data_IF_888741749996
#
_entry.id   IF_888741749996
#
_cell.length_a   1.000
_cell.length_b   1.000
_cell.length_c   1.000
_cell.angle_alpha   90.00
_cell.angle_beta   90.00
_cell.angle_gamma   90.00
#
_symmetry.space_group_name_H-M   'P 1'
#
loop_
_entity.id
_entity.type
_entity.pdbx_description
1 polymer ?
#
# COMPACT_ATOMS: atom_id res chain seq x y z
N UNK A 1 10.80 8.77 16.50
CA UNK A 1 9.56 9.11 17.04
C UNK A 1 8.63 8.45 16.32
N UNK A 2 7.43 7.87 16.70
CA UNK A 2 6.47 7.09 16.57
C UNK A 2 5.53 8.01 15.66
N UNK A 3 5.40 9.18 15.98
CA UNK A 3 4.42 9.83 15.14
C UNK A 3 4.94 9.65 13.67
N UNK A 4 6.25 10.47 13.53
CA UNK A 4 6.78 10.53 12.26
C UNK A 4 6.57 9.61 11.51
N UNK A 5 7.20 8.03 12.13
CA UNK A 5 7.19 6.86 11.42
C UNK A 5 5.76 6.03 10.81
N UNK A 6 4.61 6.24 11.74
CA UNK A 6 3.61 6.21 11.23
C UNK A 6 2.79 7.10 10.38
N UNK A 7 2.96 8.34 10.45
CA UNK A 7 1.77 9.50 9.62
C UNK A 7 2.38 9.12 8.26
N UNK A 8 3.80 9.66 7.65
CA UNK A 8 4.30 9.63 6.77
C UNK A 8 4.44 8.07 5.48
N UNK A 9 4.24 7.11 6.29
CA UNK A 9 4.75 5.68 5.89
C UNK A 9 3.20 5.50 5.60
N UNK A 10 2.45 5.88 5.86
CA UNK A 10 0.84 5.58 6.06
C UNK A 10 0.12 6.53 5.02
N UNK A 11 0.61 7.62 5.12
CA UNK A 11 -0.14 8.56 4.15
C UNK A 11 0.20 8.45 2.71
N UNK A 12 1.14 8.39 2.70
CA UNK A 12 1.81 7.93 1.62
C UNK A 12 1.95 7.00 0.76
N UNK A 13 1.41 5.47 1.67
CA UNK A 13 1.03 4.43 1.18
C UNK A 13 -0.73 4.50 0.55
N UNK A 14 -1.49 5.79 0.88
CA UNK A 14 -2.83 5.94 0.81
C UNK A 14 -2.75 6.87 -0.87
N UNK A 15 -1.86 7.49 -0.56
CA UNK A 15 -1.26 8.33 -2.05
C UNK A 15 -1.21 7.67 -2.85
N UNK A 16 -0.36 6.92 -3.06
CA UNK A 16 -0.14 5.67 -4.16
C UNK A 16 -1.17 4.96 -4.42
N UNK A 17 -1.96 4.17 -3.43
CA UNK A 17 -3.20 3.54 -3.73
C UNK A 17 -4.27 3.92 -4.58
N UNK A 18 -4.14 5.44 -4.04
CA UNK A 18 -5.46 5.89 -5.14
C UNK A 18 -4.71 6.27 -6.26
N UNK A 19 -3.73 6.56 -6.26
CA UNK A 19 -2.72 7.57 -7.49
C UNK A 19 -3.18 6.18 -8.51
N UNK A 20 -2.83 4.35 -8.22
CA UNK A 20 -3.10 3.32 -9.09
C UNK A 20 -4.61 3.07 -9.05
N UNK A 21 -4.86 3.07 -8.30
CA UNK A 21 -6.44 3.00 -8.37
C UNK A 21 -6.89 4.42 -9.61
N UNK A 22 -6.78 5.31 -9.79
CA UNK A 22 -7.09 6.13 -10.99
C UNK A 22 -6.13 6.05 -11.85
N UNK A 23 -5.14 5.25 -12.08
CA UNK A 23 -4.77 4.73 -13.19
C UNK A 23 -4.91 3.25 -13.64
N UNK A 24 -6.48 2.83 -12.98
CA UNK A 24 -6.45 1.73 -13.08
C UNK A 24 -7.86 1.45 -12.58
N UNK A 25 -8.67 1.95 -13.56
CA UNK A 25 -10.05 2.47 -12.78
C UNK A 25 -11.34 0.68 -13.12
N UNK A 26 -10.32 -0.20 -13.43
CA UNK A 26 -11.02 -1.52 -13.43
C UNK A 26 -11.26 -1.91 -12.01
N UNK A 27 -9.84 -1.93 -11.42
CA UNK A 27 -9.55 -2.09 -10.20
C UNK A 27 -9.99 -1.68 -9.02
N UNK A 28 -10.42 -0.20 -9.15
CA UNK A 28 -11.17 0.82 -8.63
C UNK A 28 -12.64 0.78 -8.45
N UNK A 29 -13.47 -0.19 -9.90
CA UNK A 29 -14.99 -0.25 -9.88
C UNK A 29 -14.93 -1.60 -9.16
N UNK A 30 -14.07 -2.94 -9.41
CA UNK A 30 -14.16 -3.93 -8.32
C UNK A 30 -13.89 -3.62 -6.82
N UNK A 31 -13.49 -2.81 -6.34
CA UNK A 31 -13.18 -2.57 -5.20
C UNK A 31 -14.26 -1.84 -4.38
N UNK A 32 -15.08 -1.04 -5.24
CA UNK A 32 -16.58 -0.11 -5.22
C UNK A 32 -17.52 -1.33 -5.30
N UNK A 33 -17.65 -2.61 -6.43
CA UNK A 33 -18.12 -3.59 -5.87
C UNK A 33 -18.48 -4.41 -4.31
N UNK A 34 -16.93 -4.64 -4.10
CA UNK A 34 -16.83 -5.16 -3.31
C UNK A 34 -17.34 -4.45 -1.99
N UNK A 35 -17.09 -3.62 -2.02
CA UNK A 35 -17.54 -2.35 -0.90
C UNK A 35 -19.07 -2.55 -0.37
N UNK A 36 -20.11 -2.96 -1.56
CA UNK A 36 -21.33 -2.15 -1.81
C UNK A 36 -21.87 -3.57 -1.41
N UNK A 37 -21.09 -5.20 -1.85
CA UNK A 37 -21.53 -5.96 -1.50
C UNK A 37 -21.47 -6.54 -0.19
N UNK A 38 -20.33 -6.39 0.29
CA UNK A 38 -19.78 -6.74 1.67
C UNK A 38 -20.16 -5.60 2.85
N UNK A 39 -20.45 -4.59 2.62
CA UNK A 39 -20.73 -3.63 3.83
C UNK A 39 -22.33 -3.21 3.25
N UNK A 40 -22.58 -3.08 2.20
CA UNK A 40 -23.84 -2.24 1.95
C UNK A 40 -23.50 -0.36 2.10
N UNK A 41 -24.31 0.34 1.58
CA UNK A 41 -24.31 1.66 1.17
C UNK A 41 -25.59 2.27 2.45
N UNK A 42 -25.93 1.82 3.53
CA UNK A 42 -26.54 2.43 4.71
C UNK A 42 -25.56 2.97 5.78
N UNK A 43 -24.14 2.54 5.33
CA UNK A 43 -22.98 3.21 6.59
C UNK A 43 -21.85 3.02 5.87
N UNK A 44 -20.89 4.00 6.64
CA UNK A 44 -19.31 3.83 6.32
C UNK A 44 -19.05 2.66 6.94
N UNK A 45 -17.60 2.20 6.14
CA UNK A 45 -16.83 1.14 6.57
C UNK A 45 -16.40 1.22 7.84
N UNK A 46 -16.10 0.87 9.02
CA UNK A 46 -15.32 0.78 9.83
C UNK A 46 -14.01 -0.41 9.77
N UNK A 47 -12.84 -0.03 11.06
CA UNK A 47 -11.92 -1.13 11.41
C UNK A 47 -12.56 -2.60 11.15
N UNK A 48 -13.20 -3.23 11.48
CA UNK A 48 -14.06 -4.25 11.68
C UNK A 48 -14.08 -4.84 10.72
N UNK A 49 -14.88 -3.76 9.30
CA UNK A 49 -15.11 -4.52 8.34
C UNK A 49 -13.84 -4.87 7.26
N UNK A 50 -12.74 -4.36 7.85
CA UNK A 50 -11.39 -3.96 6.85
C UNK A 50 -11.18 -6.05 6.94
N UNK A 51 -11.11 -6.81 7.90
CA UNK A 51 -10.41 -8.05 7.29
C UNK A 51 -11.47 -9.04 6.35
N UNK A 52 -12.72 -8.10 6.09
CA UNK A 52 -13.54 -9.23 5.01
C UNK A 52 -13.55 -8.49 3.80
N UNK A 53 -12.56 -7.30 3.78
CA UNK A 53 -12.15 -6.52 2.00
C UNK A 53 -11.00 -7.25 1.13
N UNK A 54 -11.44 -8.18 1.16
CA UNK A 54 -10.38 -9.20 0.34
C UNK A 54 -9.74 -8.68 -0.49
N UNK A 55 -10.45 -8.01 -1.53
CA UNK A 55 -9.86 -7.65 -2.74
C UNK A 55 -9.12 -5.67 -2.49
N UNK A 56 -9.74 -4.79 -1.33
CA UNK A 56 -9.07 -4.02 -0.71
C UNK A 56 -7.74 -4.23 -0.31
N UNK A 57 -7.86 -6.09 0.39
CA UNK A 57 -6.04 -6.11 1.04
C UNK A 57 -5.26 -6.21 -0.07
N UNK A 58 -5.79 -6.89 -1.35
CA UNK A 58 -5.14 -7.35 -2.49
C UNK A 58 -4.52 -6.00 -3.17
N UNK A 59 -5.31 -4.88 -3.11
CA UNK A 59 -4.74 -3.39 -3.57
C UNK A 59 -3.91 -3.18 -2.41
N UNK A 60 -3.62 -2.63 -1.58
CA UNK A 60 -3.12 -2.43 -0.48
C UNK A 60 -1.75 -3.42 -0.56
N UNK A 61 -1.79 -4.80 -0.99
CA UNK A 61 -0.12 -5.29 -0.43
C UNK A 61 0.49 -5.13 -2.21
N UNK A 62 -0.31 -5.34 -3.18
CA UNK A 62 0.42 -4.96 -4.41
C UNK A 62 0.61 -3.32 -4.51
N UNK A 63 -0.22 -1.99 -3.82
CA UNK A 63 0.61 -1.07 -3.70
C UNK A 63 1.67 -1.48 -2.66
N UNK A 64 1.77 -1.68 -1.72
CA UNK A 64 3.24 -2.04 -1.06
C UNK A 64 4.35 -2.61 -1.49
N UNK A 65 4.08 -3.73 -2.43
CA UNK A 65 5.08 -4.17 -3.30
C UNK A 65 5.62 -3.04 -4.67
N UNK A 66 4.75 -2.17 -5.19
CA UNK A 66 5.14 -1.08 -6.18
C UNK A 66 6.19 -0.56 -5.45
N UNK A 67 5.46 0.44 -4.44
CA UNK A 67 6.03 1.24 -3.46
C UNK A 67 5.94 1.32 -2.02
N UNK A 68 6.75 0.76 -2.05
CA UNK A 68 7.13 0.10 -0.21
C UNK A 68 7.33 1.72 0.30
N UNK A 69 6.42 1.77 1.18
CA UNK A 69 6.99 3.41 1.83
C UNK A 69 8.21 3.57 2.44
N UNK A 70 9.26 2.15 2.66
CA UNK A 70 10.69 2.28 2.89
C UNK A 70 11.59 1.29 2.03
N UNK A 71 11.90 1.58 0.62
CA UNK A 71 12.15 0.96 -0.15
C UNK A 71 13.30 0.11 -0.11
N UNK A 72 14.85 0.95 0.88
CA UNK A 72 15.70 -0.13 1.30
C UNK A 72 15.42 -0.19 2.70
N UNK A 73 14.46 -0.63 3.32
CA UNK A 73 14.01 -0.96 4.82
C UNK A 73 14.82 -0.01 5.91
N UNK A 74 14.82 0.14 6.99
CA UNK A 74 15.88 0.58 7.91
C UNK A 74 17.15 0.29 8.09
N UNK A 75 18.40 0.57 7.96
CA UNK A 75 19.93 -0.25 7.78
C UNK A 75 19.99 -0.54 9.12
N UNK A 76 20.35 -2.40 9.17
CA UNK A 76 20.81 -2.33 10.43
C UNK A 76 22.31 -2.46 10.30
N UNK A 77 22.65 -3.44 11.53
CA UNK A 77 24.20 -3.36 12.07
C UNK A 77 24.54 -5.09 11.94
N UNK A 78 25.53 -5.69 11.96
CA UNK A 78 25.73 -7.08 12.13
C UNK A 78 26.47 -6.86 13.30
N UNK A 79 26.30 -7.79 14.76
CA UNK A 79 26.61 -7.58 15.74
C UNK A 79 27.45 -8.47 16.42
N UNK A 80 27.82 -9.25 15.10
CA UNK A 80 29.17 -10.16 15.01
C UNK A 80 29.43 -10.55 13.97
N UNK A 81 30.58 -11.13 13.60
CA UNK A 81 31.07 -11.77 12.44
C UNK A 81 30.00 -12.71 11.85
N UNK A 82 29.68 -12.80 10.72
CA UNK A 82 28.51 -13.57 10.09
C UNK A 82 28.51 -14.00 8.90
N UNK A 83 28.23 -14.91 7.68
CA UNK A 83 28.07 -14.94 6.62
C UNK A 83 26.64 -14.65 6.08
N UNK A 84 26.74 -13.77 4.60
CA UNK A 84 25.18 -13.62 3.92
C UNK A 84 25.40 -13.83 2.58
N UNK A 85 24.73 -14.87 2.24
CA UNK A 85 25.00 -15.42 0.48
C UNK A 85 26.53 -15.93 0.42
N UNK A 86 26.86 -16.14 1.67
CA UNK A 86 28.26 -17.56 1.13
C UNK A 86 29.44 -16.08 1.76
N UNK A 87 29.68 -14.64 1.88
CA UNK A 87 30.18 -13.83 1.99
C UNK A 87 30.24 -13.32 3.84
N UNK A 88 31.90 -13.75 4.08
CA UNK A 88 31.85 -12.88 5.07
C UNK A 88 31.61 -11.61 5.40
N UNK A 89 31.21 -11.45 6.75
CA UNK A 89 30.59 -10.06 7.18
C UNK A 89 30.97 -9.83 8.63
N UNK A 90 32.19 -9.02 8.81
CA UNK A 90 32.73 -8.56 9.70
C UNK A 90 31.42 -7.92 10.65
N UNK A 91 31.29 -7.93 12.11
CA UNK A 91 31.16 -7.30 12.97
C UNK A 91 31.13 -5.88 12.84
N UNK A 92 29.60 -5.26 12.88
CA UNK A 92 30.02 -3.33 12.89
C UNK A 92 29.89 -3.02 11.64
N UNK A 93 29.42 -3.99 10.52
CA UNK A 93 29.03 -3.56 8.99
C UNK A 93 27.55 -3.20 8.85
N UNK A 94 27.41 -2.18 8.46
CA UNK A 94 26.36 -1.99 8.00
C UNK A 94 25.40 -2.45 6.95
N UNK A 95 24.06 -2.72 6.90
CA UNK A 95 23.49 -4.14 6.07
C UNK A 95 22.24 -2.81 5.80
N UNK A 96 22.00 -3.27 4.40
CA UNK A 96 20.45 -2.49 3.56
C UNK A 96 20.13 -3.25 3.17
N UNK A 97 18.69 -3.47 3.30
CA UNK A 97 17.53 -4.71 2.44
C UNK A 97 16.99 -3.89 1.44
N UNK A 98 17.14 -4.54 -0.01
CA UNK A 98 16.60 -3.56 -0.93
C UNK A 98 15.40 -4.28 -1.48
N UNK A 99 14.41 -3.95 -0.32
CA UNK A 99 12.74 -4.30 -0.16
C UNK A 99 11.65 -4.02 -2.20
N UNK A 100 12.54 -2.74 -2.34
CA UNK A 100 12.56 -2.58 -3.76
C UNK A 100 13.10 -3.03 -4.75
N UNK A 101 13.59 -4.12 -4.96
CA UNK A 101 14.48 -4.51 -6.02
C UNK A 101 13.80 -6.18 -5.54
N UNK A 102 13.55 -6.42 -4.57
CA UNK A 102 13.13 -7.82 -4.11
C UNK A 102 11.48 -8.00 -4.76
N UNK A 103 10.94 -7.38 -4.32
CA UNK A 103 9.70 -6.32 -4.64
C UNK A 103 9.45 -6.89 -6.13
N UNK A 104 10.67 -6.67 -6.58
CA UNK A 104 10.63 -6.30 -8.73
C UNK A 104 11.75 -7.13 -9.16
N UNK A 105 11.72 -8.39 -8.15
CA UNK A 105 12.65 -9.59 -8.98
C UNK A 105 11.85 -10.34 -9.60
N UNK A 106 11.97 -10.40 -11.36
CA UNK A 106 11.48 -10.91 -12.68
C UNK A 106 11.17 -12.52 -12.16
N UNK A 107 12.35 -13.22 -11.30
CA UNK A 107 12.90 -14.11 -11.03
C UNK A 107 12.01 -14.93 -9.89
N UNK A 108 11.02 -13.95 -8.98
CA UNK A 108 9.93 -14.16 -8.04
C UNK A 108 8.42 -13.78 -8.84
N UNK A 109 8.10 -12.93 -9.55
CA UNK A 109 7.09 -11.53 -9.94
C UNK A 109 7.10 -12.35 -11.12
N UNK A 110 6.00 -12.56 -11.86
CA UNK A 110 5.77 -12.06 -13.05
C UNK A 110 4.90 -10.66 -13.40
N UNK A 111 5.46 -10.00 -14.39
CA UNK A 111 5.09 -8.71 -14.48
C UNK A 111 5.75 -7.79 -13.61
N UNK A 112 6.69 -7.88 -12.79
CA UNK A 112 6.93 -7.31 -11.53
C UNK A 112 6.51 -5.99 -11.52
N UNK A 113 6.48 -4.97 -12.62
CA UNK A 113 6.30 -3.33 -12.56
C UNK A 113 4.54 -3.50 -12.94
N UNK A 114 3.65 -4.67 -13.26
CA UNK A 114 2.88 -4.06 -13.31
C UNK A 114 1.27 -4.20 -12.21
N UNK A 115 0.73 -3.36 -12.44
CA UNK A 115 -0.40 -3.19 -10.72
C UNK A 115 -1.34 -4.58 -11.20
N UNK A 116 -1.33 -5.43 -10.33
CA UNK A 116 -2.02 -6.43 -10.36
C UNK A 116 -2.38 -6.93 -9.14
N UNK A 117 -3.66 -6.17 -8.65
CA UNK A 117 -4.09 -6.99 -7.40
C UNK A 117 -3.99 -8.09 -7.34
N UNK A 118 -5.00 -8.58 -8.46
CA UNK A 118 -4.81 -10.33 -8.55
C UNK A 118 -4.46 -11.25 -7.94
N UNK A 119 -2.31 -10.81 -7.70
CA UNK A 119 -1.43 -11.30 -7.56
C UNK A 119 -1.60 -12.01 -6.21
N UNK A 120 -2.44 -10.83 -5.31
CA UNK A 120 -2.76 -11.28 -3.87
C UNK A 120 -4.29 -12.30 -3.36
N UNK A 121 -4.88 -12.13 -4.88
CA UNK A 121 -5.88 -12.93 -4.03
C UNK A 121 -5.75 -15.23 -3.62
N UNK A 122 -6.65 -15.13 -2.55
CA UNK A 122 -6.59 -16.42 -1.82
C UNK A 122 -5.40 -16.07 -0.63
N UNK A 123 -4.83 -15.29 -0.66
CA UNK A 123 -3.17 -15.19 -0.36
C UNK A 123 -2.02 -15.69 -0.98
N UNK A 124 -1.85 -15.30 -1.62
CA UNK A 124 -1.15 -15.77 -2.93
C UNK A 124 -0.25 -14.39 -3.01
N UNK A 125 1.50 -14.69 -2.71
CA UNK A 125 2.58 -13.41 -2.89
C UNK A 125 2.04 -13.44 -1.20
N UNK A 126 1.47 -13.15 -0.55
CA UNK A 126 1.14 -12.62 0.47
C UNK A 126 2.55 -13.03 1.72
N UNK A 127 3.51 -14.37 1.32
CA UNK A 127 4.31 -15.00 2.10
C UNK A 127 6.04 -14.11 0.97
N UNK A 128 5.77 -13.46 0.08
CA UNK A 128 6.74 -12.66 -0.93
C UNK A 128 6.94 -11.31 -0.75
N UNK A 129 5.86 -11.03 0.29
CA UNK A 129 6.13 -9.88 0.23
C UNK A 129 6.37 -9.68 1.68
N UNK A 130 7.75 -8.37 1.97
CA UNK A 130 8.25 -7.61 3.21
C UNK A 130 8.17 -6.14 3.35
N UNK A 131 7.15 -5.29 3.31
CA UNK A 131 7.14 -4.03 3.14
C UNK A 131 7.20 -3.59 4.75
N UNK A 132 7.02 -4.44 5.73
CA UNK A 132 7.57 -3.79 7.26
C UNK A 132 8.67 -4.71 8.10
N UNK A 133 9.74 -4.87 7.02
CA UNK A 133 10.67 -5.91 6.96
C UNK A 133 10.03 -7.33 7.97
N UNK A 134 11.61 -8.15 8.64
CA UNK A 134 11.15 -9.32 9.42
C UNK A 134 11.82 -9.82 10.36
N UNK A 135 12.01 -10.54 11.28
CA UNK A 135 12.35 -10.98 12.27
C UNK A 135 12.62 -9.77 13.70
N UNK A 136 13.51 -9.74 14.41
CA UNK A 136 13.30 -9.03 15.37
C UNK A 136 13.08 -7.31 15.33
N UNK A 137 13.73 -7.19 14.09
CA UNK A 137 13.32 -5.65 14.11
C UNK A 137 12.18 -5.27 12.95
N UNK A 138 11.13 -6.19 12.95
CA UNK A 138 9.93 -5.99 11.77
C UNK A 138 9.16 -4.87 12.73
N UNK A 139 8.29 -4.18 11.54
CA UNK A 139 7.84 -3.17 12.36
C UNK A 139 6.58 -3.10 12.96
N UNK A 140 6.76 -2.39 14.44
CA UNK A 140 5.80 -2.99 14.89
C UNK A 140 4.36 -2.12 15.40
N UNK A 141 4.42 -1.40 14.30
CA UNK A 141 3.38 -0.72 13.45
C UNK A 141 2.44 -1.44 12.12
N UNK A 142 2.55 -2.25 12.03
CA UNK A 142 1.82 -2.55 10.63
C UNK A 142 0.38 -3.09 10.68
N UNK A 143 0.06 -3.72 12.24
CA UNK A 143 -1.32 -3.86 12.03
C UNK A 143 -1.81 -2.33 12.48
N UNK A 144 -1.61 -1.53 12.99
CA UNK A 144 -2.48 -0.55 13.17
C UNK A 144 -2.38 0.15 11.62
N UNK A 145 -0.78 0.15 10.63
CA UNK A 145 -1.11 0.37 9.50
C UNK A 145 -2.21 0.36 8.65
N UNK A 146 -1.86 -1.10 8.33
CA UNK A 146 -3.06 -1.78 7.64
C UNK A 146 -4.22 -1.89 7.92
N UNK A 147 -5.01 -1.58 9.19
CA UNK A 147 -6.09 -1.08 9.61
C UNK A 147 -5.95 0.45 9.51
N UNK A 148 -5.63 1.19 9.03
CA UNK A 148 -5.62 2.59 9.17
C UNK A 148 -5.88 3.01 7.61
N UNK A 149 -4.57 2.47 6.78
CA UNK A 149 -4.79 2.26 5.28
C UNK A 149 -6.14 1.90 4.84
N UNK A 150 -6.72 0.44 5.32
CA UNK A 150 -8.27 -0.13 5.10
C UNK A 150 -9.01 0.58 5.39
N UNK A 151 -9.45 1.58 6.39
CA UNK A 151 -10.28 1.83 6.74
C UNK A 151 -9.87 3.17 5.67
N UNK A 152 -9.28 4.05 5.88
CA UNK A 152 -8.90 5.22 5.22
C UNK A 152 -9.28 5.05 3.55
N UNK A 153 -8.91 3.80 3.27
CA UNK A 153 -8.69 3.95 1.43
C UNK A 153 -10.43 3.08 1.21
N UNK A 154 -10.30 2.33 2.05
CA UNK A 154 -11.83 1.66 2.05
C UNK A 154 -13.03 3.25 2.14
N UNK A 155 -12.74 4.02 2.68
CA UNK A 155 -13.94 5.39 3.26
C UNK A 155 -13.55 5.79 1.47
N UNK A 156 -12.55 6.28 1.16
CA UNK A 156 -12.45 7.09 0.00
C UNK A 156 -13.21 6.18 -1.79
N UNK A 157 -12.51 4.81 -1.17
CA UNK A 157 -13.59 4.23 -2.29
C UNK A 157 -15.29 4.56 -2.34
N UNK A 158 -15.68 3.75 -1.34
CA UNK A 158 -16.51 3.51 -1.10
C UNK A 158 -17.44 4.85 -1.08
N UNK A 159 -16.98 6.36 -0.67
CA UNK A 159 -17.82 7.29 -0.68
C UNK A 159 -17.90 8.26 -2.04
N UNK A 160 -16.85 7.93 -2.61
CA UNK A 160 -16.60 8.81 -3.88
C UNK A 160 -16.00 8.26 -5.27
N UNK A 161 -17.28 8.97 -6.03
CA UNK A 161 -16.25 8.18 -7.51
C UNK A 161 -14.94 9.21 -7.80
N UNK A 162 -14.13 8.98 -8.64
CA UNK A 162 -13.02 9.21 -8.78
C UNK A 162 -12.44 9.37 -10.15
N UNK A 163 -12.04 10.36 -10.43
CA UNK A 163 -11.76 11.42 -11.64
C UNK A 163 -10.52 11.79 -11.72
N UNK A 164 -9.93 11.28 -12.75
CA UNK A 164 -8.66 11.64 -13.08
C UNK A 164 -8.82 13.82 -13.52
N UNK A 165 -7.92 14.54 -13.23
CA UNK A 165 -7.92 15.76 -14.21
C UNK A 165 -7.57 15.98 -15.22
N UNK A 166 -8.56 16.49 -16.02
CA UNK A 166 -8.85 16.97 -17.53
C UNK A 166 -8.36 15.33 -17.95
N UNK A 167 -9.10 14.25 -17.24
CA UNK A 167 -8.27 12.95 -17.90
C UNK A 167 -6.82 12.18 -18.23
N UNK A 168 -6.34 13.42 -17.68
CA UNK A 168 -4.54 12.93 -17.89
C UNK A 168 -4.12 11.75 -16.70
N UNK A 169 -3.36 10.44 -17.47
CA UNK A 169 -2.21 10.01 -16.53
C UNK A 169 -1.97 10.55 -15.24
N UNK A 170 -2.25 9.61 -13.75
CA UNK A 170 -1.32 10.56 -12.37
C UNK A 170 -0.13 10.03 -13.27
N UNK A 171 0.53 10.80 -12.89
CA UNK A 171 2.20 11.05 -13.02
C UNK A 171 2.73 10.22 -11.70
N UNK A 172 3.20 8.94 -11.68
CA UNK A 172 3.56 7.50 -11.05
C UNK A 172 5.21 7.82 -10.83
N UNK A 173 5.90 8.73 -10.77
CA UNK A 173 7.00 8.92 -10.74
C UNK A 173 7.62 9.23 -8.87
N UNK A 174 8.32 8.26 -9.12
CA UNK A 174 8.93 8.33 -7.57
C UNK A 174 9.63 9.90 -6.90
N UNK A 175 9.22 10.11 -5.77
CA UNK A 175 10.46 11.43 -5.45
C UNK A 175 11.74 10.52 -4.68
N UNK A 176 12.73 12.10 -4.36
CA UNK A 176 13.66 11.64 -3.58
C UNK A 176 13.46 11.71 -1.68
N UNK A 177 14.05 10.64 -1.16
CA UNK A 177 13.63 10.86 0.37
C UNK A 177 14.06 8.92 1.23
N UNK A 178 13.92 9.34 2.69
CA UNK A 178 14.17 7.77 2.90
C UNK A 178 12.89 6.98 2.63
N UNK A 179 11.75 7.66 2.77
CA UNK A 179 10.42 7.22 2.26
C UNK A 179 10.86 6.94 0.49
N UNK A 180 9.86 6.61 -0.06
CA UNK A 180 9.13 6.69 -1.49
C UNK A 180 8.01 7.27 -1.08
N UNK A 181 7.87 8.86 -1.57
CA UNK A 181 6.80 10.07 -1.88
C UNK A 181 6.81 10.01 -3.44
N UNK A 182 5.43 10.50 -3.55
CA UNK A 182 5.34 10.90 -4.92
C UNK A 182 6.27 12.05 -5.37
N UNK A 183 6.50 12.40 -6.69
CA UNK A 183 7.65 13.46 -6.88
C UNK A 183 6.57 14.77 -7.17
N UNK A 184 5.38 14.17 -7.73
CA UNK A 184 4.21 15.06 -8.37
C UNK A 184 2.90 14.73 -6.89
N UNK A 185 2.47 15.53 -6.49
CA UNK A 185 1.39 15.68 -5.13
C UNK A 185 -0.02 14.84 -6.07
N UNK A 186 -0.68 13.53 -5.51
CA UNK A 186 -1.48 13.32 -6.34
C UNK A 186 -2.64 14.95 -6.38
N UNK A 187 -2.84 14.59 -7.74
CA UNK A 187 -4.55 15.97 -7.54
C UNK A 187 -5.49 14.32 -8.54
N UNK A 188 -6.56 14.75 -7.74
CA UNK A 188 -7.71 13.96 -8.26
C UNK A 188 -9.25 14.83 -8.49
N UNK A 189 -10.20 14.43 -8.97
CA UNK A 189 -11.20 14.98 -9.02
C UNK A 189 -12.58 14.10 -8.29
N UNK A 190 -13.19 14.38 -6.96
CA UNK A 190 -13.86 13.21 -6.43
C UNK A 190 -15.36 14.06 -6.27
N UNK A 191 -16.15 13.12 -6.47
CA UNK A 191 -17.74 13.53 -6.48
C UNK A 191 -18.10 12.37 -5.69
N UNK A 192 -19.26 12.84 -4.77
CA UNK A 192 -20.16 11.59 -3.76
C UNK A 192 -20.60 10.81 -4.69
N UNK A 193 -20.33 9.62 -4.30
CA UNK A 193 -21.06 8.40 -4.76
C UNK A 193 -22.66 8.58 -4.71
N UNK A 194 -23.38 8.36 -5.64
CA UNK A 194 -25.21 8.37 -5.67
C UNK A 194 -25.60 7.69 -4.36
N UNK A 195 -25.11 6.13 -4.52
CA UNK A 195 -25.35 6.08 -3.35
C UNK A 195 -24.97 5.81 -2.11
N UNK A 196 -23.86 6.71 -1.22
CA UNK A 196 -24.15 6.69 -0.57
C UNK A 196 -24.20 8.27 -0.10
N UNK A 197 -24.82 8.77 -0.89
CA UNK A 197 -25.16 10.41 -0.03
C UNK A 197 -26.13 10.55 1.14
N UNK A 198 -27.11 9.81 1.82
CA UNK A 198 -28.03 9.79 2.63
C UNK A 198 -26.70 9.28 3.43
N UNK A 199 -25.83 8.67 3.72
CA UNK A 199 -24.57 8.15 4.67
C UNK A 199 -23.97 9.69 4.69
N UNK A 200 -23.54 10.34 3.88
CA UNK A 200 -22.70 11.73 3.82
C UNK A 200 -23.14 12.83 4.31
N UNK A 201 -24.47 12.81 4.47
CA UNK A 201 -25.41 14.17 4.30
C UNK A 201 -25.54 13.66 5.78
N UNK A 202 -25.14 13.14 6.32
CA UNK A 202 -25.71 12.85 8.36
C UNK A 202 -24.53 12.72 9.17
N UNK A 203 -23.32 13.24 7.88
CA UNK A 203 -21.76 12.94 8.95
C UNK A 203 -22.09 15.01 9.46
#
# INVERSE_FOLDING_TARGET
NMFVAGTETTSSTIEWSMSLLLNHPAALKKAQAEMDASIGTSRMVTADDVPRLSYLRCIINETLRLYPAAPLLLPHESSADCKVGGYDVPSGTMLIVNAYAIHRDPAVWEDPTAFRPERFEDGKGDGLLMPFGMGRRRCPGETLALQTVGVVLGTLVQCFDWERVDGVEVDMTEGVGITMPKSVALEAVCRPRAAMRDVLEKL
#
